data_IF_591890980525
#
_entry.id   IF_591890980525
#
_cell.length_a   1.000
_cell.length_b   1.000
_cell.length_c   1.000
_cell.angle_alpha   90.00
_cell.angle_beta   90.00
_cell.angle_gamma   90.00
#
_symmetry.space_group_name_H-M   'P 1'
#
loop_
_entity.id
_entity.type
_entity.pdbx_description
1 polymer ?
#
# COMPACT_ATOMS: atom_id res chain seq x y z
N UNK A 1 14.33 35.47 29.11
CA UNK A 1 13.66 36.68 28.51
C UNK A 1 14.67 37.30 27.50
N UNK A 2 15.92 36.67 27.17
CA UNK A 2 16.35 37.40 25.93
C UNK A 2 16.34 36.09 24.91
N UNK A 3 15.88 35.08 24.98
CA UNK A 3 15.07 33.92 23.88
C UNK A 3 14.19 34.53 23.51
N UNK A 4 13.16 34.57 24.37
CA UNK A 4 11.65 35.24 24.33
C UNK A 4 11.81 36.86 23.33
N UNK A 5 12.49 37.52 23.76
CA UNK A 5 13.25 39.04 22.84
C UNK A 5 13.73 38.73 22.04
N UNK A 6 14.27 37.09 21.02
CA UNK A 6 14.88 37.39 20.11
C UNK A 6 16.38 37.94 19.69
N UNK A 7 17.09 38.05 21.25
CA UNK A 7 18.27 38.45 20.84
C UNK A 7 19.61 37.30 20.90
N UNK A 8 18.77 36.04 21.53
CA UNK A 8 20.23 35.12 21.07
C UNK A 8 19.58 34.49 19.37
N UNK A 9 20.77 34.43 18.73
CA UNK A 9 20.44 33.30 17.75
C UNK A 9 20.48 32.10 18.71
N UNK A 10 18.95 31.20 17.71
CA UNK A 10 18.84 30.23 17.61
C UNK A 10 19.50 29.77 16.05
N UNK A 11 21.15 28.40 16.81
CA UNK A 11 21.41 28.14 15.23
C UNK A 11 20.32 27.08 15.25
N UNK A 12 20.19 26.99 13.84
CA UNK A 12 19.71 25.75 12.97
C UNK A 12 20.68 24.12 13.49
N UNK A 13 20.59 23.01 14.39
CA UNK A 13 21.53 21.76 14.28
C UNK A 13 20.77 21.10 12.62
N UNK A 14 22.11 21.04 11.87
CA UNK A 14 21.75 20.56 11.30
C UNK A 14 21.58 19.19 11.38
N UNK A 15 20.14 18.48 10.92
CA UNK A 15 20.06 16.91 11.09
C UNK A 15 21.13 16.44 9.79
N UNK A 16 22.20 15.46 11.08
CA UNK A 16 22.66 14.84 9.58
C UNK A 16 22.14 13.40 9.31
N UNK A 17 21.87 12.92 8.26
CA UNK A 17 21.35 11.42 8.05
C UNK A 17 21.96 10.73 8.79
N UNK A 18 21.55 9.79 9.43
CA UNK A 18 22.60 8.34 9.89
C UNK A 18 23.65 8.27 8.10
N UNK A 19 24.71 8.02 8.70
CA UNK A 19 25.79 7.27 8.10
C UNK A 19 25.02 5.86 7.27
N UNK A 20 24.81 6.10 5.83
CA UNK A 20 24.16 4.58 4.58
C UNK A 20 25.26 3.69 5.04
N UNK A 21 24.47 2.72 5.39
CA UNK A 21 25.52 1.51 5.23
C UNK A 21 26.25 0.91 4.11
N UNK A 22 27.45 1.07 3.85
CA UNK A 22 27.68 0.57 2.50
C UNK A 22 28.76 0.24 2.38
N UNK A 23 28.84 -0.92 1.70
CA UNK A 23 30.07 -1.90 1.10
C UNK A 23 30.54 -2.14 -0.39
N UNK A 24 31.98 -2.05 -1.43
CA UNK A 24 32.79 -1.77 -2.24
C UNK A 24 33.59 -2.77 -2.43
N UNK A 25 33.52 -3.17 -3.63
CA UNK A 25 34.72 -4.08 -4.42
C UNK A 25 35.37 -3.44 -5.40
N UNK A 26 36.39 -2.63 -5.33
CA UNK A 26 37.16 -2.88 -6.52
C UNK A 26 37.65 -3.70 -7.70
N UNK A 27 37.58 -3.80 -8.52
CA UNK A 27 38.04 -5.05 -9.55
C UNK A 27 39.39 -4.34 -10.19
N UNK A 28 40.69 -5.17 -10.26
CA UNK A 28 41.78 -4.98 -11.03
C UNK A 28 41.51 -5.49 -12.58
N UNK A 29 40.59 -5.75 -12.93
CA UNK A 29 40.36 -6.23 -14.25
C UNK A 29 38.84 -5.91 -13.99
N UNK A 30 38.21 -5.00 -15.13
CA UNK A 30 36.94 -5.17 -15.54
C UNK A 30 36.09 -6.32 -15.85
N UNK A 31 35.07 -6.56 -15.17
CA UNK A 31 34.21 -7.43 -15.28
C UNK A 31 32.96 -7.23 -15.50
N UNK A 32 32.41 -8.28 -16.66
CA UNK A 32 31.10 -8.15 -17.17
C UNK A 32 30.29 -9.78 -17.68
N UNK A 33 30.74 -10.91 -17.06
CA UNK A 33 30.13 -11.82 -16.83
C UNK A 33 29.12 -11.65 -15.67
N UNK A 34 27.57 -11.99 -15.91
CA UNK A 34 26.93 -12.54 -15.24
C UNK A 34 26.95 -13.59 -13.74
N UNK A 35 27.45 -14.45 -14.00
CA UNK A 35 27.91 -15.05 -12.99
C UNK A 35 28.99 -14.90 -11.99
N UNK A 36 30.02 -14.09 -12.55
CA UNK A 36 30.93 -13.41 -12.04
C UNK A 36 30.09 -12.26 -10.81
N UNK A 37 29.35 -11.40 -11.76
CA UNK A 37 28.63 -9.93 -11.12
C UNK A 37 27.69 -11.12 -9.81
N UNK A 38 26.99 -11.84 -10.30
CA UNK A 38 26.39 -12.79 -9.49
C UNK A 38 27.26 -12.91 -8.10
N UNK A 39 28.15 -13.40 -8.19
CA UNK A 39 29.19 -13.75 -6.78
C UNK A 39 29.53 -12.91 -6.25
N UNK A 40 29.97 -11.84 -6.98
CA UNK A 40 30.60 -10.80 -6.16
C UNK A 40 29.47 -10.13 -5.72
N UNK A 41 28.15 -9.83 -5.74
CA UNK A 41 26.69 -9.35 -5.52
C UNK A 41 26.58 -10.02 -4.24
N UNK A 42 27.05 -11.24 -4.41
CA UNK A 42 26.79 -12.39 -3.06
C UNK A 42 28.05 -12.07 -1.93
N UNK A 43 28.54 -11.78 -2.25
CA UNK A 43 30.14 -11.17 -1.32
C UNK A 43 29.35 -9.86 -0.41
N UNK A 44 29.41 -8.75 -1.32
CA UNK A 44 29.18 -7.58 -0.87
C UNK A 44 27.81 -7.86 0.10
N UNK A 45 26.63 -8.45 -0.43
CA UNK A 45 25.46 -8.69 0.76
C UNK A 45 25.84 -9.20 1.85
N UNK A 46 27.14 -10.48 1.85
CA UNK A 46 27.83 -10.93 2.83
C UNK A 46 28.23 -9.74 3.93
N UNK A 47 29.04 -9.11 3.29
CA UNK A 47 29.69 -8.34 4.47
C UNK A 47 27.95 -6.94 4.65
N UNK A 48 28.01 -6.63 3.65
CA UNK A 48 27.07 -5.34 4.21
C UNK A 48 25.77 -6.36 5.72
N UNK A 49 25.68 -7.55 5.17
CA UNK A 49 24.68 -7.83 6.37
C UNK A 49 25.58 -8.03 7.94
N UNK A 50 27.03 -7.93 7.90
CA UNK A 50 27.85 -8.16 9.18
C UNK A 50 27.73 -6.73 9.14
N UNK A 51 27.72 -5.73 8.57
CA UNK A 51 28.06 -4.43 9.32
C UNK A 51 26.02 -3.87 9.84
N UNK A 52 25.10 -4.46 8.94
CA UNK A 52 23.77 -4.09 9.28
C UNK A 52 23.59 -5.13 11.03
N UNK A 53 24.43 -5.72 11.18
CA UNK A 53 24.08 -6.79 12.30
C UNK A 53 25.28 -6.29 13.83
N UNK A 54 26.46 -5.21 13.08
CA UNK A 54 27.05 -4.51 14.51
C UNK A 54 25.99 -3.31 14.64
N UNK A 55 24.78 -2.86 13.71
CA UNK A 55 24.33 -2.30 14.36
C UNK A 55 23.16 -2.31 14.64
N UNK A 56 22.57 -3.57 14.76
CA UNK A 56 21.17 -4.20 14.93
C UNK A 56 20.29 -3.79 14.21
N UNK A 57 20.44 -3.42 12.69
CA UNK A 57 19.30 -3.56 11.91
C UNK A 57 19.09 -4.16 10.64
N UNK A 58 18.63 -4.26 9.85
CA UNK A 58 18.06 -5.12 8.84
C UNK A 58 17.83 -3.82 7.46
N UNK A 59 18.18 -4.30 6.18
CA UNK A 59 17.97 -3.50 5.38
C UNK A 59 16.18 -3.61 4.99
N UNK A 60 16.03 -2.42 4.01
CA UNK A 60 14.71 -2.11 3.62
C UNK A 60 14.60 -2.05 2.52
N UNK A 61 15.72 -0.98 2.14
CA UNK A 61 15.90 -1.17 0.68
C UNK A 61 17.45 -0.81 0.30
N UNK A 62 17.92 -1.72 -0.72
CA UNK A 62 19.12 -1.47 -1.10
C UNK A 62 19.32 -1.26 -2.56
N UNK A 63 20.47 -0.43 -2.77
CA UNK A 63 20.95 0.00 -4.40
C UNK A 63 22.57 -0.61 -4.51
N UNK A 64 22.17 -1.63 -5.57
CA UNK A 64 23.46 -2.15 -6.17
C UNK A 64 23.99 -1.20 -7.22
N UNK A 65 25.06 -0.88 -6.81
CA UNK A 65 25.84 0.26 -7.78
C UNK A 65 26.74 -0.12 -8.85
N UNK A 66 26.93 0.24 -10.40
CA UNK A 66 27.96 -0.46 -10.82
C UNK A 66 28.40 0.43 -11.78
N UNK A 67 29.81 0.79 -11.45
CA UNK A 67 30.51 2.01 -11.72
C UNK A 67 31.61 1.00 -13.27
N UNK A 68 30.86 1.24 -14.59
CA UNK A 68 31.25 0.83 -15.27
C UNK A 68 32.56 1.88 -15.89
N UNK A 69 33.87 1.22 -16.52
CA UNK A 69 34.59 1.91 -17.44
C UNK A 69 34.35 3.08 -18.20
N UNK A 70 33.32 3.13 -18.78
CA UNK A 70 33.23 4.65 -19.55
C UNK A 70 32.75 5.72 -18.34
N UNK A 71 32.85 5.48 -17.41
CA UNK A 71 31.81 5.89 -16.70
C UNK A 71 30.59 6.50 -16.44
N UNK A 72 29.80 5.24 -16.75
CA UNK A 72 28.68 4.75 -16.45
C UNK A 72 28.00 4.77 -15.28
N UNK A 73 27.19 4.74 -15.07
CA UNK A 73 26.83 3.97 -13.26
C UNK A 73 25.19 3.42 -13.72
N UNK A 74 25.24 2.04 -13.74
CA UNK A 74 23.60 1.36 -13.88
C UNK A 74 23.62 1.07 -11.87
N UNK A 75 22.19 0.56 -12.09
CA UNK A 75 22.17 0.85 -10.11
C UNK A 75 21.25 -0.27 -10.34
N UNK A 76 20.75 -1.38 -9.66
CA UNK A 76 19.45 -2.50 -9.17
C UNK A 76 19.36 -1.99 -8.01
N UNK A 77 17.75 -1.63 -7.95
CA UNK A 77 17.47 -1.52 -6.60
C UNK A 77 16.30 -2.67 -6.31
N UNK A 78 16.13 -2.70 -4.77
CA UNK A 78 15.50 -3.55 -4.36
C UNK A 78 14.97 -3.46 -3.18
N UNK A 79 13.54 -3.56 -2.91
CA UNK A 79 12.94 -3.45 -0.83
C UNK A 79 12.14 -4.34 -0.75
N UNK A 80 12.55 -4.63 0.62
CA UNK A 80 11.66 -5.40 1.27
C UNK A 80 11.04 -5.25 2.04
N UNK A 81 9.29 -5.98 2.33
CA UNK A 81 8.26 -5.45 3.48
C UNK A 81 8.17 -5.40 4.63
N UNK A 82 9.74 -6.40 5.33
CA UNK A 82 10.11 -6.03 7.03
C UNK A 82 11.53 -5.93 6.69
N UNK A 83 11.88 -5.30 7.59
CA UNK A 83 14.28 -5.37 8.46
C UNK A 83 14.26 -6.52 7.67
N UNK A 84 15.28 -6.49 6.60
CA UNK A 84 15.70 -8.31 6.30
C UNK A 84 17.55 -8.02 6.42
N UNK A 85 17.95 -9.27 7.27
CA UNK A 85 19.33 -9.30 7.21
C UNK A 85 19.40 -10.87 7.16
N UNK A 86 18.86 -11.69 5.77
CA UNK A 86 19.59 -12.88 5.32
C UNK A 86 20.06 -12.44 3.94
N UNK A 87 21.34 -13.00 4.19
CA UNK A 87 22.24 -13.15 2.76
C UNK A 87 22.25 -14.02 1.61
N UNK A 88 21.33 -15.05 1.93
CA UNK A 88 20.65 -15.94 0.99
C UNK A 88 19.49 -14.84 0.10
N UNK A 89 18.50 -14.62 0.81
CA UNK A 89 17.10 -13.85 0.16
C UNK A 89 17.92 -12.54 -0.42
N UNK A 90 18.47 -11.73 0.12
CA UNK A 90 18.74 -10.82 -0.56
C UNK A 90 19.68 -10.94 -1.88
N UNK A 91 20.81 -11.46 -1.41
CA UNK A 91 21.30 -12.13 -2.77
C UNK A 91 20.32 -12.07 -3.97
N UNK A 92 19.84 -13.20 -3.58
CA UNK A 92 18.30 -13.69 -4.51
C UNK A 92 17.60 -12.36 -5.45
N UNK A 93 17.50 -11.53 -4.48
CA UNK A 93 16.16 -10.23 -4.96
C UNK A 93 17.39 -9.44 -5.75
N UNK A 94 18.62 -9.56 -5.74
CA UNK A 94 19.87 -8.46 -6.80
C UNK A 94 19.91 -9.30 -7.36
N UNK A 95 20.04 -10.83 -7.70
CA UNK A 95 20.61 -11.36 -8.50
C UNK A 95 19.41 -11.49 -9.92
N UNK A 96 17.88 -11.81 -9.63
CA UNK A 96 17.11 -11.54 -10.41
C UNK A 96 17.19 -10.88 -11.08
N UNK A 97 18.11 -9.47 -11.03
CA UNK A 97 17.52 -8.07 -12.00
C UNK A 97 19.10 -8.24 -12.31
N UNK A 98 20.19 -8.89 -12.45
CA UNK A 98 21.37 -8.54 -13.43
C UNK A 98 20.93 -8.55 -14.45
N UNK A 99 20.16 -9.50 -15.01
CA UNK A 99 19.81 -9.19 -16.37
C UNK A 99 19.29 -7.76 -17.37
N UNK A 100 19.47 -6.89 -16.32
CA UNK A 100 18.48 -5.23 -16.27
C UNK A 100 19.69 -4.68 -16.54
N UNK A 101 20.89 -5.00 -16.71
CA UNK A 101 22.01 -3.82 -16.17
C UNK A 101 22.83 -4.62 -17.72
N UNK A 102 23.33 -3.36 -18.29
CA UNK A 102 24.25 -3.21 -19.46
C UNK A 102 25.37 -3.08 -18.55
N UNK A 103 26.77 -4.50 -18.72
CA UNK A 103 28.01 -4.29 -17.98
C UNK A 103 28.61 -3.40 -19.58
N UNK A 104 28.36 -3.51 -20.50
CA UNK A 104 29.30 -2.85 -21.70
C UNK A 104 30.94 -2.93 -21.70
N UNK A 105 31.34 -2.25 -21.39
CA UNK A 105 33.62 -2.29 -21.77
C UNK A 105 33.55 -2.91 -20.39
N UNK A 106 32.78 -3.45 -19.01
CA UNK A 106 33.14 -4.00 -18.39
C UNK A 106 33.08 -3.05 -16.51
N UNK A 107 32.80 -3.21 -15.78
CA UNK A 107 32.98 -2.95 -14.24
C UNK A 107 33.85 -3.18 -13.42
N UNK A 108 34.25 -1.53 -13.10
CA UNK A 108 35.46 -1.62 -12.13
C UNK A 108 35.43 -1.34 -10.72
N UNK A 109 34.35 -1.02 -10.36
CA UNK A 109 33.46 -1.06 -9.04
C UNK A 109 31.98 -1.27 -8.67
N UNK A 110 31.75 -2.14 -7.84
CA UNK A 110 30.39 -2.43 -7.30
C UNK A 110 30.40 -1.80 -5.85
N UNK A 111 29.62 -1.49 -5.95
CA UNK A 111 28.62 -0.69 -4.42
C UNK A 111 27.45 -0.83 -3.77
N UNK A 112 27.32 -1.61 -2.77
CA UNK A 112 26.13 -1.82 -2.40
C UNK A 112 25.93 -1.15 -1.25
N UNK A 113 24.47 -0.39 -1.32
CA UNK A 113 24.52 0.35 -0.11
C UNK A 113 23.00 -0.23 0.73
N UNK A 114 22.61 0.12 1.86
CA UNK A 114 21.00 -0.32 2.77
C UNK A 114 20.56 1.12 2.37
N UNK A 115 19.98 1.73 1.71
CA UNK A 115 19.58 3.28 1.35
C UNK A 115 18.44 3.51 2.23
N UNK A 116 17.85 2.46 2.51
CA UNK A 116 16.76 2.27 4.06
C UNK A 116 17.38 0.92 4.79
N UNK A 117 17.56 1.48 5.97
CA UNK A 117 17.88 0.41 6.99
C UNK A 117 16.86 0.52 8.36
N UNK A 118 16.28 -0.39 9.08
CA UNK A 118 15.29 -0.44 10.18
C UNK A 118 15.81 -1.05 11.39
N UNK A 119 15.35 -0.89 12.28
CA UNK A 119 15.85 -2.28 13.44
C UNK A 119 15.38 -3.20 13.54
N UNK A 120 16.46 -4.21 13.33
CA UNK A 120 15.84 -5.49 13.46
C UNK A 120 15.96 -5.78 14.73
N UNK A 121 14.87 -6.51 15.12
CA UNK A 121 14.43 -7.07 16.34
C UNK A 121 15.10 -8.50 16.13
N UNK A 122 15.69 -8.90 16.89
CA UNK A 122 15.58 -10.34 17.38
C UNK A 122 14.53 -11.37 17.47
N UNK A 123 13.55 -11.67 16.78
CA UNK A 123 12.91 -12.86 17.10
C UNK A 123 13.79 -14.00 17.63
N UNK A 124 13.00 -14.03 18.97
CA UNK A 124 13.38 -15.43 19.50
C UNK A 124 12.85 -16.78 18.68
N UNK A 125 13.36 -17.38 17.92
CA UNK A 125 12.75 -18.88 17.72
C UNK A 125 12.34 -19.51 18.81
N UNK A 126 11.61 -19.58 19.05
CA UNK A 126 10.84 -20.11 20.26
C UNK A 126 10.72 -21.13 19.66
N UNK A 127 11.11 -22.37 20.21
CA UNK A 127 11.37 -23.93 20.01
C UNK A 127 9.86 -24.43 20.33
N UNK A 128 8.70 -23.92 19.66
CA UNK A 128 7.41 -24.93 20.48
C UNK A 128 7.10 -26.26 20.34
N UNK A 129 7.09 -26.95 20.95
CA UNK A 129 7.18 -28.05 19.84
C UNK A 129 5.26 -28.68 19.90
N UNK A 130 4.72 -27.43 20.40
CA UNK A 130 3.34 -27.46 20.29
C UNK A 130 2.59 -26.64 19.37
N UNK A 131 3.37 -25.96 19.06
CA UNK A 131 2.62 -25.02 18.11
C UNK A 131 3.19 -24.63 16.12
N UNK A 132 2.84 -24.80 15.17
CA UNK A 132 2.96 -24.73 13.90
C UNK A 132 3.33 -23.32 13.61
N UNK A 133 4.79 -22.98 13.50
CA UNK A 133 5.37 -21.56 12.92
C UNK A 133 4.39 -21.50 11.71
N UNK A 134 3.88 -19.64 12.20
CA UNK A 134 3.10 -18.77 11.02
C UNK A 134 3.94 -18.81 9.98
N UNK A 135 3.58 -19.22 8.70
CA UNK A 135 4.05 -19.50 7.40
C UNK A 135 4.42 -17.80 7.24
N UNK A 136 5.35 -17.67 7.40
CA UNK A 136 5.99 -16.20 6.59
C UNK A 136 6.34 -16.13 5.31
N UNK A 137 5.11 -15.26 5.00
CA UNK A 137 4.62 -14.49 3.73
C UNK A 137 5.64 -13.59 2.91
N UNK A 138 6.62 -13.10 3.96
CA UNK A 138 7.17 -11.63 3.72
C UNK A 138 8.02 -11.94 2.54
N UNK A 139 8.67 -13.15 2.01
CA UNK A 139 9.54 -13.44 1.23
C UNK A 139 9.02 -13.15 -0.16
N UNK A 140 7.02 -14.07 -0.56
CA UNK A 140 6.57 -13.82 -1.42
C UNK A 140 6.30 -12.54 -1.75
N UNK A 141 6.03 -11.38 -0.28
CA UNK A 141 5.65 -10.26 -0.65
C UNK A 141 6.50 -9.12 -1.49
N UNK A 142 8.20 -9.82 -1.02
CA UNK A 142 9.24 -9.12 -1.25
C UNK A 142 9.30 -9.60 -3.07
N UNK A 143 8.96 -10.74 -3.42
CA UNK A 143 9.62 -11.13 -5.06
C UNK A 143 8.37 -10.21 -5.91
N UNK A 144 7.51 -10.28 -5.47
CA UNK A 144 5.78 -9.49 -5.82
C UNK A 144 6.55 -8.30 -5.93
N UNK A 145 6.65 -7.72 -5.16
CA UNK A 145 6.95 -6.08 -5.15
C UNK A 145 8.06 -5.95 -5.99
N UNK A 146 9.19 -6.17 -5.61
CA UNK A 146 10.24 -6.32 -7.01
C UNK A 146 9.83 -6.41 -8.41
N UNK A 147 8.87 -7.14 -8.34
CA UNK A 147 8.88 -7.71 -9.93
C UNK A 147 7.75 -6.48 -10.76
N UNK A 148 6.24 -6.59 -9.95
CA UNK A 148 5.07 -5.92 -9.96
C UNK A 148 5.39 -4.13 -10.11
N UNK A 149 6.33 -3.64 -8.48
CA UNK A 149 6.69 -2.23 -8.24
C UNK A 149 5.97 -2.27 -7.16
N UNK A 150 6.34 -1.43 -6.20
CA UNK A 150 6.29 -1.75 -4.29
C UNK A 150 4.81 -0.67 -4.07
N UNK A 151 4.16 -0.32 -4.80
CA UNK A 151 2.99 0.44 -4.67
C UNK A 151 2.22 -0.36 -5.20
N UNK A 152 1.80 -1.17 -6.24
CA UNK A 152 1.09 -2.13 -6.84
C UNK A 152 0.08 -3.56 -5.96
N UNK A 153 1.33 -3.66 -4.62
CA UNK A 153 0.87 -4.52 -3.77
C UNK A 153 0.77 -3.88 -2.68
N UNK A 154 -0.22 -4.00 -2.09
CA UNK A 154 -1.28 -3.28 -1.17
C UNK A 154 -2.15 -4.26 -0.24
N UNK A 155 -2.64 -3.97 0.76
CA UNK A 155 -4.68 -4.11 1.61
C UNK A 155 -4.62 -3.19 1.90
N UNK A 156 -6.18 -3.56 2.08
CA UNK A 156 -7.32 -2.31 2.60
C UNK A 156 -7.02 -2.85 4.51
N UNK A 157 -7.42 -1.76 4.74
CA UNK A 157 -7.75 -1.47 5.93
C UNK A 157 -8.59 -0.09 6.22
N UNK A 158 -9.17 -0.69 7.17
CA UNK A 158 -10.63 0.44 7.68
C UNK A 158 -10.25 1.09 8.51
N UNK A 159 -10.66 2.59 7.93
CA UNK A 159 -10.58 3.98 8.34
C UNK A 159 -11.81 4.50 9.36
N UNK A 160 -12.16 4.71 10.00
CA UNK A 160 -13.31 5.45 11.15
C UNK A 160 -13.69 6.69 10.34
N UNK A 161 -14.42 6.28 8.77
CA UNK A 161 -15.45 6.79 8.35
C UNK A 161 -16.74 6.61 8.04
N UNK A 162 -18.02 7.44 7.90
CA UNK A 162 -19.44 6.62 7.17
C UNK A 162 -19.31 6.77 5.98
N UNK A 163 -18.44 7.65 5.32
CA UNK A 163 -18.43 8.34 4.01
C UNK A 163 -17.86 6.87 3.32
N UNK A 164 -18.45 5.88 2.37
CA UNK A 164 -18.04 4.85 1.52
C UNK A 164 -16.32 5.31 1.40
N UNK A 165 -16.43 6.29 0.16
CA UNK A 165 -15.38 6.21 -0.18
C UNK A 165 -13.68 6.98 0.87
N UNK A 166 -14.05 6.82 2.12
CA UNK A 166 -13.39 7.24 3.08
C UNK A 166 -13.38 6.27 4.09
N UNK A 167 -14.30 5.07 4.34
CA UNK A 167 -14.39 4.58 5.48
C UNK A 167 -13.02 3.39 5.07
N UNK A 168 -12.45 3.43 4.27
CA UNK A 168 -10.84 2.46 4.03
C UNK A 168 -9.42 3.48 3.50
N UNK A 169 -8.43 3.16 3.43
CA UNK A 169 -7.20 3.22 3.22
C UNK A 169 -6.31 2.34 2.84
N UNK A 170 -5.26 2.06 1.52
CA UNK A 170 -4.37 1.67 1.41
C UNK A 170 -3.32 1.30 2.49
N UNK A 171 -2.77 0.02 2.36
CA UNK A 171 -1.63 -0.22 3.35
C UNK A 171 -0.79 -0.77 3.18
N UNK A 172 0.69 -1.15 3.40
CA UNK A 172 1.59 -1.56 2.90
C UNK A 172 1.00 -3.11 2.80
N UNK A 173 1.22 -4.51 2.69
CA UNK A 173 0.83 -5.68 2.87
C UNK A 173 1.33 -6.07 3.87
N UNK A 174 2.60 -5.86 4.38
CA UNK A 174 3.04 -6.43 5.13
C UNK A 174 2.82 -5.13 6.76
N UNK A 175 2.16 -3.83 6.52
CA UNK A 175 1.88 -3.23 7.68
C UNK A 175 1.31 -3.70 9.02
N UNK A 176 1.25 -3.12 10.18
CA UNK A 176 0.53 -3.88 11.46
C UNK A 176 -0.77 -3.18 11.19
N UNK A 177 -1.56 -4.20 11.23
CA UNK A 177 -3.49 -3.43 12.19
C UNK A 177 -3.59 -2.53 12.31
N UNK A 178 -4.49 -1.83 11.93
CA UNK A 178 -4.38 -0.48 12.26
C UNK A 178 -6.06 -0.59 13.63
N UNK A 179 -5.95 -1.45 13.87
CA UNK A 179 -6.98 -2.01 15.49
C UNK A 179 -8.39 -1.56 14.95
N UNK A 180 -9.04 -0.81 13.73
CA UNK A 180 -10.51 -0.85 13.79
C UNK A 180 -10.88 -1.93 13.26
N UNK A 181 -12.32 -2.27 13.13
CA UNK A 181 -12.99 -3.74 12.50
C UNK A 181 -13.52 -2.89 11.19
N UNK A 182 -13.64 -3.58 10.35
CA UNK A 182 -14.78 -3.15 9.00
C UNK A 182 -16.30 -3.55 9.97
N UNK A 183 -16.87 -2.54 9.39
CA UNK A 183 -18.51 -2.24 10.00
C UNK A 183 -18.93 -3.60 9.77
N UNK A 184 -19.77 -4.37 10.78
CA UNK A 184 -20.33 -5.25 11.17
C UNK A 184 -21.91 -5.17 10.22
N UNK A 185 -22.42 -4.39 10.31
CA UNK A 185 -24.33 -4.39 10.44
C UNK A 185 -24.39 -4.09 9.26
N UNK A 186 -23.23 -2.99 8.44
CA UNK A 186 -23.88 -2.71 7.03
C UNK A 186 -22.37 -3.06 6.07
N UNK A 187 -22.01 -4.61 5.39
CA UNK A 187 -21.31 -5.30 4.96
C UNK A 187 -20.68 -4.03 3.55
N UNK A 188 -19.70 -3.27 3.62
CA UNK A 188 -19.37 -2.27 2.47
C UNK A 188 -19.13 -3.66 1.13
N UNK A 189 -19.40 -3.36 -0.27
CA UNK A 189 -19.26 -3.89 -1.35
C UNK A 189 -17.94 -4.39 -1.52
N UNK A 190 -17.57 -5.80 -2.52
CA UNK A 190 -16.17 -6.07 -2.35
C UNK A 190 -15.47 -5.31 -3.57
N UNK A 191 -16.97 -4.52 -4.29
CA UNK A 191 -16.09 -3.60 -5.76
C UNK A 191 -16.74 -2.15 -5.77
N UNK A 192 -16.45 -1.59 -5.13
CA UNK A 192 -16.52 -0.36 -5.16
C UNK A 192 -16.28 0.72 -6.11
N UNK A 193 -17.30 1.50 -6.65
CA UNK A 193 -17.25 2.34 -7.97
C UNK A 193 -16.83 3.46 -7.78
N UNK A 194 -14.84 4.12 -8.05
CA UNK A 194 -14.12 5.21 -7.84
C UNK A 194 -15.64 6.49 -8.31
N UNK A 195 -16.30 6.45 -8.98
CA UNK A 195 -17.51 7.83 -8.77
C UNK A 195 -18.79 7.01 -9.06
N UNK A 196 -19.49 7.15 -7.73
CA UNK A 196 -21.14 6.27 -8.43
C UNK A 196 -21.73 7.03 -9.84
N UNK A 197 -22.19 5.66 -10.37
CA UNK A 197 -23.15 6.01 -12.00
C UNK A 197 -24.28 6.16 -11.11
N UNK A 198 -25.18 7.23 -12.37
CA UNK A 198 -26.29 7.58 -12.11
C UNK A 198 -27.55 6.47 -12.73
N UNK A 199 -28.12 6.21 -12.06
CA UNK A 199 -29.41 4.89 -12.16
C UNK A 199 -30.67 5.66 -12.59
N UNK A 200 -31.79 5.08 -13.34
CA UNK A 200 -33.38 5.25 -13.30
C UNK A 200 -33.66 4.13 -12.13
N UNK A 201 -34.34 4.97 -11.73
CA UNK A 201 -35.47 4.02 -10.80
C UNK A 201 -37.05 4.49 -10.15
N UNK A 202 -37.34 3.48 -9.77
CA UNK A 202 -38.79 3.59 -9.58
C UNK A 202 -38.71 2.70 -8.49
N UNK A 203 -38.55 3.70 -7.33
CA UNK A 203 -39.37 4.01 -5.96
C UNK A 203 -40.30 5.04 -4.99
N UNK A 204 -40.94 4.06 -4.13
CA UNK A 204 -41.77 5.23 -3.66
C UNK A 204 -41.14 5.92 -2.28
N UNK A 205 -41.53 7.07 -2.20
CA UNK A 205 -40.32 8.18 -1.24
C UNK A 205 -40.89 8.41 0.37
N UNK A 206 -40.40 8.55 1.57
CA UNK A 206 -39.24 8.61 1.01
C UNK A 206 -37.97 7.51 1.65
N UNK A 207 -38.66 6.78 2.71
CA UNK A 207 -37.55 5.50 2.66
C UNK A 207 -37.53 4.13 2.23
N UNK A 208 -38.21 3.90 1.19
CA UNK A 208 -38.23 2.71 0.40
C UNK A 208 -37.03 2.60 -1.05
N UNK A 209 -36.57 1.38 -0.90
CA UNK A 209 -35.59 0.95 -1.40
C UNK A 209 -36.77 0.71 -3.25
N UNK A 210 -35.87 1.20 -4.24
CA UNK A 210 -36.15 0.91 -6.13
C UNK A 210 -37.18 -0.69 -6.05
N UNK A 211 -37.75 -0.68 -6.70
CA UNK A 211 -38.49 -1.84 -6.83
C UNK A 211 -37.88 -2.47 -8.16
N UNK A 212 -37.44 -1.66 -9.58
CA UNK A 212 -37.22 -1.48 -10.50
C UNK A 212 -35.81 -0.45 -10.82
N UNK A 213 -34.62 -0.73 -10.92
CA UNK A 213 -33.85 0.21 -11.58
C UNK A 213 -33.38 -0.02 -13.15
N UNK A 214 -32.63 0.81 -13.90
CA UNK A 214 -31.73 0.59 -14.91
C UNK A 214 -30.31 1.31 -14.88
N UNK A 215 -29.21 0.37 -14.85
CA UNK A 215 -28.36 0.58 -14.73
C UNK A 215 -27.11 0.21 -16.29
N UNK A 216 -26.35 1.10 -16.58
CA UNK A 216 -26.10 0.54 -18.00
C UNK A 216 -26.65 0.15 -19.31
N UNK A 217 -27.72 0.62 -18.85
CA UNK A 217 -28.99 0.14 -19.98
C UNK A 217 -29.66 -1.26 -20.06
N UNK A 218 -29.39 -2.03 -18.43
CA UNK A 218 -30.15 -3.38 -17.99
C UNK A 218 -30.76 -2.86 -17.29
N UNK A 219 -31.72 -2.89 -17.61
CA UNK A 219 -33.51 -2.98 -16.76
C UNK A 219 -33.37 -4.19 -15.50
N UNK A 220 -33.02 -4.06 -14.12
CA UNK A 220 -32.80 -4.95 -13.39
C UNK A 220 -34.57 -5.04 -12.38
N UNK A 221 -35.15 -5.76 -12.15
CA UNK A 221 -36.11 -6.10 -11.00
C UNK A 221 -35.88 -6.55 -9.68
N UNK A 222 -36.11 -5.48 -8.49
CA UNK A 222 -35.36 -6.06 -6.76
C UNK A 222 -36.27 -7.12 -6.57
N UNK A 223 -35.87 -8.18 -5.62
CA UNK A 223 -36.11 -9.04 -5.31
C UNK A 223 -35.97 -8.90 -3.70
N UNK A 224 -34.90 -8.55 -2.97
CA UNK A 224 -34.94 -8.49 -1.82
C UNK A 224 -33.94 -6.39 -1.62
N UNK A 225 -34.52 -5.90 -0.55
CA UNK A 225 -33.87 -5.31 -0.06
C UNK A 225 -33.56 -4.62 1.05
N UNK A 226 -32.50 -4.54 1.18
CA UNK A 226 -32.08 -3.80 3.09
C UNK A 226 -31.57 -2.49 3.12
N UNK A 227 -32.20 -1.50 4.18
CA UNK A 227 -32.09 -0.02 4.20
C UNK A 227 -33.37 0.65 4.93
N UNK A 228 -32.64 1.78 4.56
CA UNK A 228 -31.63 2.53 4.25
C UNK A 228 -30.61 2.44 5.31
N UNK A 229 -29.51 2.53 5.11
CA UNK A 229 -28.07 2.53 6.08
C UNK A 229 -27.83 4.47 5.67
N UNK A 230 -28.47 5.40 6.45
CA UNK A 230 -28.29 6.62 6.11
C UNK A 230 -26.83 7.12 6.66
N UNK A 231 -26.40 7.98 5.66
CA UNK A 231 -24.84 8.12 6.03
C UNK A 231 -24.86 9.67 5.69
N UNK A 232 -24.47 10.62 6.51
CA UNK A 232 -24.55 12.01 6.74
C UNK A 232 -22.80 12.28 5.90
N UNK A 233 -22.38 13.73 5.23
CA UNK A 233 -21.24 14.15 4.82
C UNK A 233 -20.56 14.45 6.32
N UNK A 234 -19.14 14.72 5.95
CA UNK A 234 -18.56 14.87 7.46
C UNK A 234 -18.31 16.34 6.99
N UNK A 235 -19.03 16.85 7.90
CA UNK A 235 -19.43 18.66 7.66
C UNK A 235 -18.15 19.24 8.31
N UNK A 236 -17.26 18.48 8.68
CA UNK A 236 -16.08 19.15 9.16
C UNK A 236 -14.52 19.23 7.67
N UNK A 237 -15.35 18.68 6.93
CA UNK A 237 -13.91 18.18 5.34
C UNK A 237 -14.67 19.55 4.66
N UNK A 238 -15.69 19.73 4.50
CA UNK A 238 -16.33 20.30 2.97
C UNK A 238 -17.88 21.45 3.40
N UNK A 239 -17.70 22.28 3.05
CA UNK A 239 -18.79 22.94 3.29
C UNK A 239 -20.08 22.08 2.38
N UNK A 240 -19.61 21.76 1.45
CA UNK A 240 -20.59 20.92 0.58
C UNK A 240 -21.15 19.86 0.94
N UNK A 241 -20.65 19.48 2.02
CA UNK A 241 -21.12 18.34 2.95
C UNK A 241 -21.81 18.56 4.16
N UNK A 242 -22.36 19.48 4.07
CA UNK A 242 -22.52 20.18 5.73
C UNK A 242 -24.33 19.57 5.90
N UNK A 243 -24.79 19.49 4.68
CA UNK A 243 -26.08 19.18 4.74
C UNK A 243 -26.51 18.07 4.07
N UNK A 244 -25.14 17.35 3.67
CA UNK A 244 -25.59 16.05 2.39
C UNK A 244 -25.79 15.08 3.20
N UNK A 245 -26.67 14.13 2.87
CA UNK A 245 -27.21 12.78 3.09
C UNK A 245 -27.12 11.84 2.12
N UNK A 246 -27.02 10.88 2.14
CA UNK A 246 -27.11 9.43 0.89
C UNK A 246 -27.60 8.57 2.10
N UNK A 247 -28.35 7.89 1.51
CA UNK A 247 -29.48 6.97 1.96
C UNK A 247 -29.18 5.83 0.71
N UNK A 248 -28.29 4.73 1.73
CA UNK A 248 -27.92 3.76 0.99
C UNK A 248 -28.45 2.54 1.13
N UNK A 249 -29.05 1.62 -0.07
CA UNK A 249 -29.93 0.46 -0.30
C UNK A 249 -28.75 -0.64 -0.81
N UNK A 250 -29.21 -1.79 0.20
CA UNK A 250 -28.08 -2.97 -0.56
C UNK A 250 -29.27 -3.91 -1.01
N UNK A 251 -29.47 -4.15 -2.72
CA UNK A 251 -30.24 -4.71 -3.25
C UNK A 251 -30.10 -6.02 -4.28
N UNK A 252 -31.05 -6.89 -4.18
CA UNK A 252 -30.61 -8.06 -4.40
C UNK A 252 -31.84 -8.32 -6.02
N UNK A 253 -31.21 -8.49 -7.47
CA UNK A 253 -32.17 -8.59 -8.15
C UNK A 253 -32.36 -9.94 -8.64
N UNK A 254 -33.74 -10.17 -9.58
CA UNK A 254 -34.45 -11.62 -9.39
C UNK A 254 -33.22 -12.41 -10.08
N UNK A 255 -32.13 -12.20 -10.33
CA UNK A 255 -30.99 -13.47 -10.83
C UNK A 255 -29.55 -13.58 -9.56
N UNK A 256 -30.12 -12.72 -8.81
CA UNK A 256 -29.09 -13.18 -7.45
C UNK A 256 -27.95 -12.48 -7.33
N UNK A 257 -27.97 -11.06 -8.40
CA UNK A 257 -26.97 -10.71 -8.44
C UNK A 257 -27.08 -9.07 -7.32
N UNK A 258 -26.19 -9.19 -6.55
CA UNK A 258 -26.22 -8.02 -5.40
C UNK A 258 -25.45 -6.42 -5.81
N UNK A 259 -26.22 -5.45 -5.31
CA UNK A 259 -25.90 -3.91 -5.59
C UNK A 259 -26.05 -3.05 -4.66
N UNK A 260 -25.38 -2.28 -4.46
CA UNK A 260 -25.51 -1.07 -3.65
C UNK A 260 -25.49 0.19 -4.24
N UNK A 261 -26.66 0.76 -3.76
CA UNK A 261 -26.91 2.09 -4.53
C UNK A 261 -27.57 2.80 -3.41
N UNK A 262 -27.40 4.00 -4.01
CA UNK A 262 -27.82 5.19 -2.90
C UNK A 262 -28.69 6.25 -3.54
N UNK A 263 -29.55 6.82 -2.82
CA UNK A 263 -29.78 8.02 -3.03
C UNK A 263 -29.65 9.22 -2.44
N UNK A 264 -29.30 10.36 -3.17
CA UNK A 264 -28.46 11.85 -2.66
C UNK A 264 -29.67 12.44 -2.08
N UNK A 265 -29.75 12.75 -0.87
CA UNK A 265 -30.79 13.48 0.58
C UNK A 265 -31.36 12.22 0.95
N UNK A 266 -32.14 13.26 2.22
CA UNK A 266 -32.85 12.00 2.68
C UNK A 266 -34.72 11.82 2.36
N UNK A 267 -34.83 12.36 0.94
CA UNK A 267 -36.29 12.13 0.36
C UNK A 267 -37.02 13.20 0.74
N UNK A 268 -36.85 14.04 1.88
CA UNK A 268 -37.80 14.97 2.39
C UNK A 268 -37.63 16.66 2.34
N UNK A 269 -36.23 16.88 2.68
CA UNK A 269 -35.79 18.51 2.88
C UNK A 269 -34.51 18.03 1.88
N UNK A 270 -34.91 19.08 0.34
CA UNK A 270 -34.31 19.33 -0.58
C UNK A 270 -32.86 20.07 -0.82
N UNK A 271 -32.64 20.20 0.30
CA UNK A 271 -31.02 21.00 0.95
C UNK A 271 -30.28 19.49 1.64
N UNK A 272 -30.81 18.68 1.26
CA UNK A 272 -30.00 17.15 1.59
C UNK A 272 -29.22 16.80 0.54
N UNK A 273 -29.49 16.86 -0.22
CA UNK A 273 -29.57 16.50 -1.65
C UNK A 273 -30.43 16.41 -2.73
N UNK A 274 -29.92 15.95 -3.87
CA UNK A 274 -30.71 16.47 -5.48
C UNK A 274 -32.15 15.11 -5.74
N UNK A 275 -32.05 14.14 -5.03
CA UNK A 275 -33.13 12.67 -4.70
C UNK A 275 -32.66 11.70 -5.59
N UNK A 276 -31.48 12.25 -6.10
CA UNK A 276 -31.28 11.29 -7.49
C UNK A 276 -30.52 10.20 -6.96
N UNK A 277 -30.60 9.11 -8.24
CA UNK A 277 -30.07 7.79 -7.75
C UNK A 277 -29.11 7.32 -8.47
N UNK A 278 -27.96 6.50 -7.35
CA UNK A 278 -26.59 6.67 -8.21
C UNK A 278 -26.22 4.81 -7.68
N UNK A 279 -26.36 4.08 -8.30
CA UNK A 279 -24.50 2.79 -8.31
C UNK A 279 -23.70 3.27 -7.85
N UNK A 280 -23.38 2.56 -6.59
CA UNK A 280 -21.32 2.67 -6.06
C UNK A 280 -20.98 1.85 -5.47
N UNK A 281 -21.56 0.50 -5.53
CA UNK A 281 -21.05 -0.48 -5.81
C UNK A 281 -21.81 -1.96 -6.03
N UNK A 282 -20.90 -3.10 -6.03
CA UNK A 282 -21.40 -4.37 -6.49
C UNK A 282 -21.12 -5.29 -5.31
N UNK A 283 -22.10 -6.32 -4.67
CA UNK A 283 -21.08 -7.08 -3.50
C UNK A 283 -21.05 -8.64 -5.05
N UNK A 284 -19.75 -9.33 -4.66
CA UNK A 284 -19.79 -10.80 -5.31
C UNK A 284 -20.41 -11.97 -5.06
#
# INVERSE_FOLDING_TARGET
LDQALARVSEPIEPIRPEEIVEVRRNFAEPIGAAETIARYTGKLVAELCAELETQGQGARRLDLLFFRVDNRVEAIRVGTATPVRDTKRLTRLLTDKIETIDPGFGIELMRLAATVAEPLRAKQMISSLAEAPEPDVSDVIDILANRVGGDRLYRFAPVQSDVPERSFQRIAPMAPDTGEGWPGRWPRPSRLLPRPEPIETVALLPDHPPVIFTWRGVRRRVKRADGPERVFGEWWKRDAELAAVRDYFQVEDENGERYWVYRAGDGEDAATGSHKWFMHGIFG
#
